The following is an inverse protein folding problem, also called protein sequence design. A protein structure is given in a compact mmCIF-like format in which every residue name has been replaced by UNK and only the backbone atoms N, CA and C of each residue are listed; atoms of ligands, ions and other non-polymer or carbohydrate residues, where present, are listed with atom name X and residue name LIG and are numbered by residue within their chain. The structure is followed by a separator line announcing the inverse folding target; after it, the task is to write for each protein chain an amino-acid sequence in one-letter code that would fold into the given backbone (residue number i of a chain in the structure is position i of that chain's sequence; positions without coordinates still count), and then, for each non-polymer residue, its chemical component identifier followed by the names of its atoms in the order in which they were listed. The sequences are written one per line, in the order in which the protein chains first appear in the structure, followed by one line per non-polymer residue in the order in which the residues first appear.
data_IF_501020227610
#
_entry.id   IF_501020227610
#
_cell.length_a   1.000
_cell.length_b   1.000
_cell.length_c   1.000
_cell.angle_alpha   90.00
_cell.angle_beta   90.00
_cell.angle_gamma   90.00
#
_symmetry.space_group_name_H-M   'P 1'
#
loop_
_entity.id
_entity.type
_entity.pdbx_description
1 polymer ?
#
# COMPACT_ATOMS: atom_id res chain seq x y z
N UNK A 1 -26.15 52.77 -19.09
CA UNK A 1 -26.83 52.49 -19.91
C UNK A 1 -26.32 51.73 -20.65
N UNK A 2 -26.77 50.16 -21.16
CA UNK A 2 -28.77 50.24 -21.25
C UNK A 2 -28.26 48.86 -21.04
N UNK A 3 -30.04 48.40 -20.42
CA UNK A 3 -30.42 47.13 -20.38
C UNK A 3 -30.81 46.41 -21.78
N UNK A 4 -30.47 45.00 -21.30
CA UNK A 4 -30.31 44.20 -22.54
C UNK A 4 -31.28 42.81 -21.88
N UNK A 5 -32.45 42.46 -21.41
CA UNK A 5 -33.20 41.58 -20.78
C UNK A 5 -34.01 40.83 -22.06
N UNK A 6 -33.41 39.81 -22.90
CA UNK A 6 -34.76 39.00 -23.90
C UNK A 6 -33.78 37.43 -23.39
N UNK A 7 -34.91 36.77 -24.14
CA UNK A 7 -35.96 35.88 -23.91
C UNK A 7 -36.05 34.93 -23.45
N UNK A 8 -36.96 34.20 -22.95
CA UNK A 8 -37.30 32.49 -22.60
C UNK A 8 -37.01 32.43 -24.24
N UNK A 9 -36.73 30.85 -24.48
CA UNK A 9 -36.80 30.14 -25.54
C UNK A 9 -36.84 29.03 -25.02
N UNK A 10 -37.95 28.16 -25.01
CA UNK A 10 -38.63 26.90 -24.68
C UNK A 10 -37.73 25.88 -25.49
N UNK A 11 -37.61 25.00 -25.47
CA UNK A 11 -38.14 23.19 -26.03
C UNK A 11 -36.87 22.76 -26.70
N UNK A 12 -36.25 22.07 -25.46
CA UNK A 12 -34.97 20.95 -26.41
C UNK A 12 -34.75 19.71 -25.22
N UNK A 13 -36.13 18.97 -24.83
CA UNK A 13 -36.19 17.82 -24.23
C UNK A 13 -35.48 16.50 -24.79
N UNK A 14 -33.90 16.63 -25.55
CA UNK A 14 -33.42 16.17 -25.83
C UNK A 14 -33.16 14.93 -24.36
N UNK A 15 -33.75 13.82 -24.33
CA UNK A 15 -33.04 13.05 -23.21
C UNK A 15 -32.11 12.50 -23.69
N UNK A 16 -30.64 13.38 -23.55
CA UNK A 16 -28.94 12.79 -24.35
C UNK A 16 -29.02 11.45 -22.83
N UNK A 17 -29.49 10.00 -23.29
CA UNK A 17 -29.56 9.09 -22.61
C UNK A 17 -27.96 8.88 -22.36
N UNK A 18 -27.77 9.29 -20.86
CA UNK A 18 -26.26 8.30 -20.53
C UNK A 18 -26.62 7.20 -20.28
N UNK A 19 -26.14 6.24 -21.64
CA UNK A 19 -25.28 4.97 -21.24
C UNK A 19 -24.71 4.84 -20.42
N UNK A 20 -24.88 4.86 -19.09
CA UNK A 20 -23.40 4.12 -18.25
C UNK A 20 -23.56 2.56 -18.20
N UNK A 21 -22.58 2.22 -19.47
CA UNK A 21 -22.25 0.68 -19.41
C UNK A 21 -21.26 0.49 -18.86
N UNK A 22 -21.05 1.09 -17.60
CA UNK A 22 -19.57 0.64 -16.29
C UNK A 22 -20.42 -0.72 -16.16
N UNK A 23 -19.96 -1.38 -17.13
CA UNK A 23 -19.58 -2.91 -16.05
C UNK A 23 -18.42 -2.74 -15.69
N UNK A 24 -18.56 -2.42 -14.39
CA UNK A 24 -17.38 -3.09 -13.16
C UNK A 24 -16.56 -4.31 -13.15
N UNK A 25 -16.04 -4.28 -14.35
CA UNK A 25 -15.03 -5.60 -14.49
C UNK A 25 -13.91 -5.44 -13.11
N UNK A 26 -14.63 -5.35 -12.44
CA UNK A 26 -13.90 -6.09 -11.53
C UNK A 26 -13.11 -7.35 -11.58
N UNK A 27 -12.17 -6.87 -12.25
CA UNK A 27 -10.70 -7.98 -12.60
C UNK A 27 -10.36 -8.33 -11.23
N UNK A 28 -11.41 -9.36 -10.32
CA UNK A 28 -11.05 -10.58 -9.50
C UNK A 28 -9.71 -11.29 -10.08
N UNK A 29 -8.79 -10.56 -10.41
CA UNK A 29 -7.34 -10.88 -10.02
C UNK A 29 -6.37 -10.20 -9.03
N UNK A 30 -7.34 -8.99 -8.14
CA UNK A 30 -7.13 -7.82 -7.74
C UNK A 30 -7.67 -8.15 -6.12
N UNK A 31 -8.75 -9.08 -5.89
CA UNK A 31 -9.08 -9.72 -4.72
C UNK A 31 -8.72 -11.08 -4.32
N UNK A 32 -7.46 -11.43 -3.73
CA UNK A 32 -7.28 -12.37 -2.35
C UNK A 32 -7.03 -11.22 -1.18
N UNK A 33 -8.19 -11.11 -0.31
CA UNK A 33 -8.21 -10.69 1.08
C UNK A 33 -8.24 -11.86 1.63
N UNK A 34 -7.33 -12.77 1.51
CA UNK A 34 -7.03 -14.11 2.25
C UNK A 34 -5.53 -14.48 2.56
N UNK A 35 -4.51 -13.11 2.18
CA UNK A 35 -2.88 -13.75 2.67
C UNK A 35 -2.95 -12.39 3.17
N UNK A 36 -3.27 -12.18 4.36
CA UNK A 36 -2.85 -11.88 5.89
C UNK A 36 -1.67 -12.64 6.21
N UNK A 37 -1.21 -13.45 5.25
CA UNK A 37 0.18 -14.15 5.21
C UNK A 37 1.20 -13.70 5.76
N UNK A 38 1.24 -13.51 7.61
CA UNK A 38 2.42 -13.25 8.02
C UNK A 38 3.80 -12.93 6.72
N UNK A 39 4.40 -11.89 6.84
CA UNK A 39 5.27 -11.90 5.81
C UNK A 39 6.67 -11.94 6.83
N UNK A 40 6.90 -13.32 6.70
CA UNK A 40 8.02 -14.00 7.22
C UNK A 40 9.34 -13.06 7.13
N UNK A 41 9.35 -12.32 7.68
CA UNK A 41 10.92 -11.11 7.40
C UNK A 41 12.24 -12.57 8.11
N UNK A 42 13.65 -12.41 6.70
CA UNK A 42 14.76 -13.46 7.54
C UNK A 42 15.72 -12.03 8.20
N UNK A 43 15.99 -12.64 9.71
CA UNK A 43 16.75 -12.22 10.18
C UNK A 43 18.21 -11.82 9.61
N UNK A 44 18.84 -10.70 9.48
CA UNK A 44 19.84 -10.24 8.64
C UNK A 44 21.24 -11.25 9.24
N UNK A 45 21.31 -11.32 10.62
CA UNK A 45 22.67 -11.79 11.91
C UNK A 45 22.32 -13.16 11.52
N UNK A 46 21.31 -14.17 11.92
CA UNK A 46 21.10 -15.62 11.93
C UNK A 46 20.56 -16.24 10.66
N UNK A 47 20.18 -15.45 9.98
CA UNK A 47 19.24 -15.78 8.48
C UNK A 47 18.49 -16.71 8.29
N UNK A 48 17.51 -17.05 10.42
CA UNK A 48 16.53 -17.26 10.43
C UNK A 48 15.08 -16.62 9.74
N UNK A 49 13.92 -17.30 9.62
CA UNK A 49 12.71 -16.63 9.42
C UNK A 49 12.37 -16.70 10.44
N UNK A 50 11.32 -14.79 10.36
CA UNK A 50 11.24 -14.75 11.93
C UNK A 50 9.61 -14.33 11.31
N UNK A 51 8.53 -14.80 12.54
CA UNK A 51 6.85 -14.39 12.18
C UNK A 51 7.37 -12.59 12.24
N UNK A 52 6.86 -11.73 11.65
CA UNK A 52 6.24 -10.14 12.34
C UNK A 52 5.82 -9.90 13.31
N UNK A 53 4.99 -10.84 14.29
CA UNK A 53 3.66 -10.42 14.97
C UNK A 53 5.04 -10.61 16.16
N UNK A 54 6.31 -11.57 16.38
CA UNK A 54 7.09 -11.85 17.26
C UNK A 54 8.22 -11.87 17.35
N UNK A 55 8.63 -10.60 16.33
CA UNK A 55 9.88 -9.95 15.66
C UNK A 55 10.47 -8.94 16.93
N UNK A 56 11.75 -8.95 16.99
CA UNK A 56 12.48 -7.59 16.97
C UNK A 56 12.38 -6.97 16.69
N UNK A 57 11.90 -5.73 16.17
CA UNK A 57 12.14 -4.81 15.34
C UNK A 57 13.54 -3.52 15.61
N UNK A 58 13.86 -3.14 14.60
CA UNK A 58 14.81 -1.71 14.34
C UNK A 58 14.93 -1.08 13.38
N UNK A 59 14.77 0.08 13.37
CA UNK A 59 15.21 0.71 11.82
C UNK A 59 16.46 1.17 12.20
N UNK A 60 16.93 1.00 10.44
CA UNK A 60 18.60 1.39 10.30
C UNK A 60 18.34 1.84 8.35
N UNK A 61 18.88 3.43 8.40
CA UNK A 61 19.01 3.71 7.01
C UNK A 61 17.51 3.97 6.71
N UNK A 62 16.26 4.11 7.16
CA UNK A 62 14.67 4.32 7.08
C UNK A 62 14.60 3.04 6.57
N UNK A 63 15.15 1.66 6.64
CA UNK A 63 14.34 0.49 6.64
C UNK A 63 14.69 -0.19 7.91
N UNK A 64 13.03 -1.04 8.19
CA UNK A 64 12.46 -2.07 9.32
C UNK A 64 13.89 -3.38 9.07
N UNK A 65 14.02 -4.06 10.28
CA UNK A 65 14.79 -5.00 10.49
C UNK A 65 14.24 -5.26 11.32
N UNK A 66 14.10 -6.99 11.03
CA UNK A 66 12.94 -8.19 12.28
C UNK A 66 14.27 -9.21 12.69
N UNK A 67 14.26 -9.39 13.86
CA UNK A 67 15.30 -10.61 14.09
C UNK A 67 14.48 -11.50 15.08
N UNK A 68 15.09 -12.56 15.10
CA UNK A 68 14.59 -13.64 16.12
C UNK A 68 14.60 -13.56 17.20
N UNK A 69 15.79 -12.93 18.06
CA UNK A 69 15.97 -12.62 19.34
C UNK A 69 16.14 -10.95 19.73
N UNK A 70 16.21 -10.49 21.10
CA UNK A 70 17.08 -9.44 21.06
C UNK A 70 18.56 -9.53 21.05
N UNK A 71 19.52 -10.91 21.27
CA UNK A 71 20.62 -11.07 20.76
C UNK A 71 20.65 -10.54 19.47
N UNK A 72 20.31 -11.12 18.73
CA UNK A 72 20.54 -10.98 17.17
C UNK A 72 20.34 -9.09 16.84
N UNK A 73 18.97 -8.43 17.39
CA UNK A 73 18.80 -7.14 17.38
C UNK A 73 20.03 -6.50 17.85
N UNK A 74 20.86 -6.94 19.10
CA UNK A 74 22.00 -6.45 19.46
C UNK A 74 23.31 -6.37 18.81
N UNK A 75 23.28 -7.55 18.57
CA UNK A 75 24.80 -7.59 17.37
C UNK A 75 24.43 -7.00 16.09
N UNK A 76 23.65 -6.84 15.44
CA UNK A 76 23.15 -5.76 14.31
C UNK A 76 23.53 -4.53 15.02
N UNK A 77 22.56 -3.87 15.76
CA UNK A 77 22.99 -2.90 16.15
C UNK A 77 24.25 -2.02 16.65
N UNK A 78 25.08 -2.93 16.81
CA UNK A 78 26.83 -3.01 17.35
C UNK A 78 27.37 -2.57 15.92
N UNK A 79 26.97 -3.35 14.87
CA UNK A 79 27.77 -3.23 13.76
C UNK A 79 26.90 -3.60 12.50
N UNK A 80 25.79 -2.92 11.92
CA UNK A 80 25.02 -2.87 11.09
C UNK A 80 25.37 -3.11 10.23
N UNK A 81 26.59 -2.09 9.33
CA UNK A 81 26.94 -3.00 8.12
C UNK A 81 27.72 -3.87 7.66
N UNK A 82 27.76 -4.88 8.73
CA UNK A 82 28.61 -6.19 8.54
C UNK A 82 27.33 -7.18 8.13
N UNK A 83 25.89 -6.86 8.15
CA UNK A 83 24.89 -7.67 8.25
C UNK A 83 23.52 -7.29 7.05
N UNK A 84 24.22 -6.04 6.22
CA UNK A 84 23.66 -5.16 5.46
C UNK A 84 24.83 -5.54 4.18
N UNK A 85 24.39 -6.32 3.03
CA UNK A 85 24.73 -6.22 1.91
C UNK A 85 24.28 -5.59 1.30
N UNK A 86 24.26 -4.41 0.34
CA UNK A 86 23.75 -3.58 -0.29
C UNK A 86 23.57 -4.41 -1.70
#
# INVERSE_FOLDING_TARGET
MKKLNFAIILIGLTTLSLKSNATPIINVSQISPIDSAKKATVDPVCKMKVKAETAKITVYNKVTYNFCSESCKQKFAAEPTKYIHK
#
